data_IF_889957078291
#
_entry.id   IF_889957078291
#
_cell.length_a   1.000
_cell.length_b   1.000
_cell.length_c   1.000
_cell.angle_alpha   90.00
_cell.angle_beta   90.00
_cell.angle_gamma   90.00
#
_symmetry.space_group_name_H-M   'P 1'
#
loop_
_entity.id
_entity.type
_entity.pdbx_description
1 polymer ?
2 non-polymer ?
3 non-polymer ?
4 water ?
#
# COMPACT_ATOMS: atom_id res chain seq x y z
N UNK A 3 12.36 15.72 5.53
CA UNK A 3 12.45 14.73 4.45
C UNK A 3 11.13 14.00 4.25
N UNK A 4 10.54 14.18 3.07
CA UNK A 4 9.33 13.46 2.68
C UNK A 4 9.65 12.48 1.54
N UNK A 5 9.63 11.16 1.83
CA UNK A 5 10.06 10.19 0.81
C UNK A 5 9.09 10.10 -0.38
N UNK A 6 7.84 10.47 -0.18
CA UNK A 6 6.85 10.39 -1.26
C UNK A 6 6.82 11.72 -2.00
N UNK A 7 7.05 11.69 -3.33
CA UNK A 7 7.13 12.96 -4.06
C UNK A 7 5.79 13.69 -4.18
N UNK A 8 4.72 13.08 -3.69
CA UNK A 8 3.40 13.71 -3.68
C UNK A 8 3.10 14.34 -2.32
N UNK A 9 4.07 14.28 -1.41
CA UNK A 9 3.86 14.69 -0.02
C UNK A 9 3.57 16.18 0.11
N UNK A 10 3.97 16.95 -0.89
CA UNK A 10 3.82 18.40 -0.84
C UNK A 10 2.46 18.85 -1.36
N UNK A 11 1.69 17.94 -1.94
CA UNK A 11 0.38 18.27 -2.50
C UNK A 11 -0.67 18.29 -1.39
N UNK A 12 -1.55 19.31 -1.38
CA UNK A 12 -2.51 19.47 -0.29
C UNK A 12 -3.66 18.46 -0.33
N UNK A 13 -3.85 17.83 -1.50
CA UNK A 13 -4.93 16.88 -1.70
C UNK A 13 -4.43 15.43 -1.66
N UNK A 14 -3.19 15.26 -1.20
CA UNK A 14 -2.60 13.92 -1.08
C UNK A 14 -2.73 13.40 0.35
N UNK A 15 -3.37 12.25 0.51
CA UNK A 15 -3.74 11.73 1.82
C UNK A 15 -2.80 10.63 2.34
N UNK A 16 -1.89 10.17 1.50
CA UNK A 16 -0.97 9.12 1.91
C UNK A 16 -1.66 7.78 1.88
N UNK A 17 -1.32 6.91 2.84
CA UNK A 17 -1.84 5.55 2.85
C UNK A 17 -3.16 5.46 3.61
N UNK A 18 -4.27 5.63 2.87
CA UNK A 18 -5.60 5.49 3.44
C UNK A 18 -6.42 4.47 2.65
N UNK A 19 -7.50 3.99 3.27
CA UNK A 19 -8.37 3.01 2.63
C UNK A 19 -9.31 3.70 1.64
N UNK A 20 -9.95 2.90 0.79
CA UNK A 20 -10.92 3.41 -0.16
C UNK A 20 -12.13 3.98 0.56
N UNK A 21 -12.47 3.39 1.71
CA UNK A 21 -13.61 3.87 2.48
C UNK A 21 -13.36 5.26 3.04
N UNK A 22 -12.17 5.48 3.60
CA UNK A 22 -11.84 6.80 4.12
C UNK A 22 -11.78 7.82 2.99
N UNK A 23 -11.24 7.39 1.85
CA UNK A 23 -11.15 8.25 0.69
C UNK A 23 -12.55 8.74 0.29
N UNK A 24 -13.47 7.81 0.11
CA UNK A 24 -14.83 8.14 -0.30
C UNK A 24 -15.53 8.97 0.77
N UNK A 25 -15.15 8.77 2.03
CA UNK A 25 -15.68 9.57 3.13
C UNK A 25 -15.28 11.04 2.97
N UNK A 26 -14.02 11.29 2.68
CA UNK A 26 -13.52 12.65 2.50
C UNK A 26 -14.24 13.36 1.36
N UNK A 27 -14.57 12.60 0.31
CA UNK A 27 -15.23 13.16 -0.87
C UNK A 27 -16.69 13.52 -0.59
N UNK A 28 -17.36 12.71 0.22
CA UNK A 28 -18.75 12.98 0.58
C UNK A 28 -18.85 14.25 1.43
N UNK A 29 -17.94 14.39 2.39
CA UNK A 29 -17.92 15.55 3.27
C UNK A 29 -17.41 16.81 2.56
N UNK A 30 -16.89 16.61 1.36
CA UNK A 30 -16.55 17.72 0.46
C UNK A 30 -17.77 18.06 -0.38
N UNK A 31 -18.90 17.43 -0.07
CA UNK A 31 -20.17 17.78 -0.69
C UNK A 31 -20.36 17.12 -2.03
N UNK A 32 -19.53 16.13 -2.34
CA UNK A 32 -19.57 15.49 -3.65
C UNK A 32 -19.38 16.58 -4.71
N UNK A 33 -19.91 16.33 -5.91
CA UNK A 33 -19.84 17.21 -7.09
C UNK A 33 -18.83 16.67 -8.10
N UNK A 34 -19.21 16.76 -9.37
CA UNK A 34 -18.40 16.23 -10.46
C UNK A 34 -17.00 16.85 -10.46
N UNK A 35 -16.00 16.01 -10.67
CA UNK A 35 -14.63 16.46 -10.79
C UNK A 35 -13.96 16.71 -9.45
N UNK A 36 -14.64 16.40 -8.37
CA UNK A 36 -14.04 16.44 -7.05
C UNK A 36 -13.10 15.24 -6.91
N UNK A 37 -11.86 15.50 -6.53
CA UNK A 37 -10.83 14.47 -6.56
C UNK A 37 -9.87 14.57 -5.38
N UNK A 38 -9.18 13.46 -5.13
CA UNK A 38 -8.06 13.45 -4.21
C UNK A 38 -7.05 12.40 -4.66
N UNK A 39 -5.84 12.48 -4.11
CA UNK A 39 -4.78 11.54 -4.42
C UNK A 39 -4.39 10.78 -3.16
N UNK A 40 -4.08 9.50 -3.33
CA UNK A 40 -3.64 8.68 -2.21
C UNK A 40 -2.65 7.64 -2.70
N UNK A 41 -1.88 7.06 -1.77
CA UNK A 41 -0.92 6.02 -2.13
C UNK A 41 -1.64 4.76 -2.54
N UNK A 42 -1.13 4.10 -3.58
CA UNK A 42 -1.64 2.77 -3.91
C UNK A 42 -1.03 1.75 -2.96
N UNK A 43 -1.88 0.86 -2.52
CA UNK A 43 -1.55 -0.11 -1.49
C UNK A 43 -1.23 -1.45 -2.13
N UNK A 44 -1.32 -1.50 -3.45
CA UNK A 44 -1.05 -2.73 -4.22
C UNK A 44 0.21 -2.60 -5.06
N UNK A 45 0.34 -1.45 -5.73
CA UNK A 45 1.47 -1.18 -6.62
C UNK A 45 2.50 -0.26 -5.98
N UNK A 46 3.73 -0.77 -5.82
CA UNK A 46 4.75 -0.09 -5.03
C UNK A 46 5.13 1.27 -5.62
N UNK A 47 5.00 2.31 -4.80
CA UNK A 47 5.33 3.65 -5.21
C UNK A 47 4.23 4.33 -6.03
N UNK A 48 3.13 3.61 -6.25
CA UNK A 48 2.04 4.10 -7.06
C UNK A 48 1.02 4.92 -6.29
N UNK A 49 -0.01 5.35 -6.98
CA UNK A 49 -1.09 6.14 -6.39
C UNK A 49 -2.44 5.65 -6.87
N UNK A 50 -3.48 6.16 -6.23
CA UNK A 50 -4.84 5.98 -6.70
C UNK A 50 -5.46 7.37 -6.83
N UNK A 51 -6.04 7.63 -8.00
CA UNK A 51 -6.78 8.85 -8.22
C UNK A 51 -8.24 8.59 -7.87
N UNK A 52 -8.68 9.16 -6.75
CA UNK A 52 -10.06 9.00 -6.30
C UNK A 52 -10.91 10.15 -6.80
N UNK A 53 -11.84 9.84 -7.69
CA UNK A 53 -12.65 10.85 -8.38
C UNK A 53 -14.14 10.53 -8.23
N UNK A 54 -14.97 11.57 -8.23
CA UNK A 54 -16.41 11.37 -8.22
C UNK A 54 -17.05 12.06 -9.43
N UNK A 55 -18.05 11.38 -10.01
CA UNK A 55 -18.74 11.86 -11.19
C UNK A 55 -20.11 11.20 -11.26
N UNK A 56 -21.15 12.01 -11.50
CA UNK A 56 -22.53 11.56 -11.40
C UNK A 56 -22.78 10.97 -10.01
N UNK A 57 -22.38 11.72 -8.99
CA UNK A 57 -22.47 11.33 -7.59
C UNK A 57 -22.18 9.84 -7.34
N UNK A 58 -21.23 9.29 -8.09
CA UNK A 58 -20.74 7.94 -7.84
C UNK A 58 -19.23 7.92 -7.99
N UNK A 59 -18.56 7.13 -7.16
CA UNK A 59 -17.10 7.17 -7.05
C UNK A 59 -16.36 6.40 -8.13
N UNK A 60 -15.21 6.93 -8.51
CA UNK A 60 -14.30 6.28 -9.45
C UNK A 60 -12.89 6.23 -8.85
N UNK A 61 -12.21 5.10 -9.02
CA UNK A 61 -10.86 4.93 -8.50
C UNK A 61 -9.92 4.43 -9.59
N UNK A 62 -8.97 5.28 -9.96
CA UNK A 62 -8.03 4.96 -11.02
C UNK A 62 -6.64 4.66 -10.44
N UNK A 63 -6.21 3.39 -10.49
CA UNK A 63 -4.85 3.08 -10.06
C UNK A 63 -3.82 3.75 -10.96
N UNK A 64 -2.83 4.40 -10.35
CA UNK A 64 -1.70 4.97 -11.07
C UNK A 64 -0.46 4.15 -10.76
N UNK A 65 0.12 3.56 -11.80
CA UNK A 65 1.31 2.73 -11.61
C UNK A 65 2.55 3.52 -11.91
N UNK A 66 3.56 3.35 -11.06
CA UNK A 66 4.88 3.90 -11.33
C UNK A 66 5.61 2.98 -12.30
N UNK A 67 6.06 3.55 -13.42
CA UNK A 67 6.75 2.82 -14.46
C UNK A 67 8.23 2.68 -14.11
N UNK A 68 8.94 1.82 -14.83
CA UNK A 68 10.37 1.58 -14.60
C UNK A 68 11.20 2.85 -14.78
N UNK A 69 10.81 3.71 -15.72
CA UNK A 69 11.56 4.93 -16.00
C UNK A 69 11.12 6.09 -15.10
N UNK A 70 10.40 5.75 -14.03
CA UNK A 70 10.09 6.72 -13.01
C UNK A 70 8.92 7.63 -13.32
N UNK A 71 8.19 7.33 -14.40
CA UNK A 71 6.98 8.06 -14.71
C UNK A 71 5.77 7.33 -14.17
N UNK A 72 4.63 8.00 -14.22
CA UNK A 72 3.38 7.51 -13.68
C UNK A 72 2.31 7.52 -14.75
N UNK A 73 1.47 6.50 -14.77
CA UNK A 73 0.40 6.40 -15.76
C UNK A 73 -0.76 5.56 -15.24
N UNK A 74 -1.97 6.00 -15.55
CA UNK A 74 -3.17 5.18 -15.39
C UNK A 74 -3.12 4.15 -16.52
N UNK A 75 -3.75 3.00 -16.31
CA UNK A 75 -3.74 1.93 -17.31
C UNK A 75 -4.20 2.43 -18.69
N UNK A 76 -3.37 2.20 -19.70
CA UNK A 76 -3.68 2.62 -21.06
C UNK A 76 -3.59 4.11 -21.28
N UNK A 77 -3.27 4.86 -20.23
CA UNK A 77 -3.18 6.31 -20.30
C UNK A 77 -1.76 6.79 -20.61
N UNK A 78 -1.59 8.10 -20.62
CA UNK A 78 -0.30 8.71 -20.90
C UNK A 78 0.57 8.75 -19.64
N UNK A 79 1.88 8.84 -19.84
CA UNK A 79 2.82 8.90 -18.73
C UNK A 79 3.09 10.34 -18.28
N UNK A 80 3.36 10.49 -16.99
CA UNK A 80 3.65 11.77 -16.38
C UNK A 80 4.85 11.63 -15.45
N UNK A 81 5.68 12.67 -15.37
CA UNK A 81 6.92 12.59 -14.62
C UNK A 81 6.71 12.54 -13.11
N UNK A 82 5.51 12.89 -12.66
CA UNK A 82 5.21 12.90 -11.25
C UNK A 82 3.73 13.01 -10.97
N UNK A 83 3.34 12.79 -9.72
CA UNK A 83 1.93 12.88 -9.33
C UNK A 83 1.36 14.27 -9.57
N UNK A 84 2.13 15.29 -9.22
CA UNK A 84 1.72 16.68 -9.43
C UNK A 84 1.44 16.94 -10.92
N UNK A 85 2.41 16.57 -11.76
CA UNK A 85 2.25 16.71 -13.20
C UNK A 85 1.00 15.97 -13.68
N UNK A 86 0.77 14.80 -13.09
CA UNK A 86 -0.35 13.94 -13.51
C UNK A 86 -1.69 14.61 -13.24
N UNK A 87 -1.83 15.18 -12.05
CA UNK A 87 -3.10 15.76 -11.64
C UNK A 87 -3.37 17.05 -12.41
N UNK A 88 -2.31 17.78 -12.76
CA UNK A 88 -2.44 19.01 -13.53
C UNK A 88 -2.93 18.73 -14.94
N UNK A 89 -2.37 17.69 -15.56
CA UNK A 89 -2.77 17.34 -16.92
C UNK A 89 -4.25 16.98 -16.97
N UNK A 90 -4.68 16.14 -16.05
CA UNK A 90 -6.05 15.65 -16.07
C UNK A 90 -7.04 16.71 -15.63
N UNK A 91 -6.54 17.77 -15.02
CA UNK A 91 -7.36 18.94 -14.72
C UNK A 91 -7.72 19.68 -16.01
N UNK A 92 -6.82 19.62 -16.99
CA UNK A 92 -6.95 20.37 -18.24
C UNK A 92 -7.41 19.50 -19.41
N UNK A 93 -7.50 18.19 -19.20
CA UNK A 93 -7.92 17.27 -20.25
C UNK A 93 -8.24 15.90 -19.66
N UNK A 94 -9.53 15.50 -19.66
CA UNK A 94 -9.93 14.18 -19.13
C UNK A 94 -9.12 13.02 -19.71
N UNK A 95 -8.95 13.00 -21.03
CA UNK A 95 -8.14 12.00 -21.70
C UNK A 95 -8.46 10.57 -21.23
N UNK A 96 -9.75 10.25 -21.17
CA UNK A 96 -10.20 8.93 -20.80
C UNK A 96 -11.04 8.90 -19.52
N UNK A 97 -10.81 9.88 -18.65
CA UNK A 97 -11.56 10.00 -17.40
C UNK A 97 -13.00 10.39 -17.70
N UNK A 98 -13.93 10.06 -16.79
CA UNK A 98 -15.34 10.43 -17.04
C UNK A 98 -15.51 11.94 -17.09
N UNK A 99 -14.60 12.66 -16.44
CA UNK A 99 -14.58 14.11 -16.50
C UNK A 99 -13.25 14.62 -15.95
N UNK A 100 -12.93 15.88 -16.25
CA UNK A 100 -11.67 16.47 -15.83
C UNK A 100 -11.66 16.76 -14.33
N UNK A 101 -10.46 16.74 -13.73
CA UNK A 101 -10.30 17.12 -12.34
C UNK A 101 -10.63 18.59 -12.17
N UNK A 102 -11.46 18.90 -11.18
CA UNK A 102 -11.86 20.28 -10.91
C UNK A 102 -11.44 20.66 -9.50
N UNK A 103 -12.31 20.36 -8.54
CA UNK A 103 -12.10 20.79 -7.16
C UNK A 103 -11.22 19.79 -6.41
N UNK A 104 -10.05 20.24 -5.92
CA UNK A 104 -9.21 19.31 -5.16
C UNK A 104 -9.69 19.14 -3.72
N UNK A 105 -10.15 17.94 -3.38
CA UNK A 105 -10.59 17.65 -2.03
C UNK A 105 -9.41 17.67 -1.05
N UNK A 106 -8.94 18.88 -0.74
CA UNK A 106 -7.78 19.05 0.14
C UNK A 106 -8.00 18.45 1.52
N UNK A 107 -6.92 18.03 2.16
CA UNK A 107 -6.97 17.50 3.51
C UNK A 107 -7.55 18.55 4.45
N UNK A 108 -8.47 18.14 5.35
CA UNK A 108 -8.91 19.11 6.37
C UNK A 108 -7.73 19.56 7.23
N UNK A 109 -7.80 20.76 7.79
CA UNK A 109 -6.72 21.30 8.63
C UNK A 109 -6.43 20.35 9.78
N UNK A 110 -5.13 20.11 10.04
CA UNK A 110 -4.70 19.20 11.07
C UNK A 110 -4.25 17.86 10.52
N UNK A 111 -4.94 17.38 9.49
CA UNK A 111 -4.67 16.07 8.91
C UNK A 111 -3.51 16.12 7.92
N UNK A 112 -2.49 15.31 8.21
CA UNK A 112 -1.35 15.15 7.30
C UNK A 112 -1.50 13.85 6.50
N UNK A 113 -0.70 13.70 5.44
CA UNK A 113 -0.74 12.43 4.70
C UNK A 113 -0.30 11.27 5.60
N UNK A 114 -1.04 10.17 5.52
CA UNK A 114 -0.72 8.98 6.30
C UNK A 114 0.47 8.25 5.69
N UNK A 115 1.58 8.12 6.44
CA UNK A 115 2.68 7.33 5.88
C UNK A 115 2.28 5.86 5.69
N UNK A 116 2.85 5.22 4.68
CA UNK A 116 2.56 3.83 4.40
C UNK A 116 3.82 3.07 4.08
N UNK A 117 3.66 1.98 3.33
CA UNK A 117 4.75 1.10 2.99
C UNK A 117 5.88 1.85 2.28
N UNK A 118 5.49 2.72 1.35
CA UNK A 118 6.48 3.37 0.48
C UNK A 118 7.39 4.29 1.30
N UNK A 119 6.80 5.05 2.21
CA UNK A 119 7.55 5.94 3.09
C UNK A 119 8.54 5.15 3.93
N UNK A 120 8.03 4.08 4.52
CA UNK A 120 8.86 3.18 5.31
C UNK A 120 9.95 2.48 4.50
N UNK A 121 9.60 2.04 3.30
CA UNK A 121 10.56 1.37 2.43
C UNK A 121 11.78 2.28 2.18
N UNK A 122 11.50 3.55 1.89
CA UNK A 122 12.55 4.51 1.61
C UNK A 122 13.25 5.05 2.85
N UNK A 123 12.46 5.51 3.82
CA UNK A 123 13.01 6.23 4.96
C UNK A 123 13.78 5.31 5.91
N UNK A 124 13.46 4.02 5.88
CA UNK A 124 14.12 3.07 6.77
C UNK A 124 14.98 2.07 6.01
N UNK A 125 14.38 1.37 5.06
CA UNK A 125 15.05 0.23 4.45
C UNK A 125 16.02 0.63 3.35
N UNK A 126 15.59 1.52 2.46
CA UNK A 126 16.49 2.01 1.43
C UNK A 126 17.59 2.82 2.10
N UNK A 127 17.23 3.58 3.13
CA UNK A 127 18.22 4.34 3.89
C UNK A 127 19.37 3.45 4.34
N UNK A 128 19.03 2.31 4.94
CA UNK A 128 20.04 1.39 5.44
C UNK A 128 20.82 0.73 4.31
N UNK A 129 20.11 0.43 3.22
CA UNK A 129 20.75 -0.15 2.04
C UNK A 129 21.81 0.82 1.50
N UNK A 130 21.45 2.10 1.42
CA UNK A 130 22.35 3.12 0.91
C UNK A 130 23.54 3.32 1.85
N UNK A 131 23.26 3.34 3.16
CA UNK A 131 24.33 3.48 4.15
C UNK A 131 25.33 2.32 4.06
N UNK A 132 24.82 1.12 3.86
CA UNK A 132 25.67 -0.06 3.83
C UNK A 132 26.58 -0.08 2.60
N UNK A 133 26.07 0.44 1.50
CA UNK A 133 26.76 0.35 0.22
C UNK A 133 27.60 1.58 -0.13
N UNK A 134 27.10 2.77 0.16
CA UNK A 134 27.82 4.00 -0.21
C UNK A 134 28.33 4.81 0.97
N UNK A 135 27.83 4.51 2.17
CA UNK A 135 28.29 5.15 3.39
C UNK A 135 27.95 6.65 3.44
N UNK A 136 26.88 7.06 2.76
CA UNK A 136 26.46 8.46 2.76
C UNK A 136 25.86 8.84 4.12
N UNK A 137 25.80 10.14 4.39
CA UNK A 137 25.31 10.62 5.68
C UNK A 137 24.17 11.63 5.56
N UNK A 138 24.51 12.86 5.21
CA UNK A 138 23.58 13.95 5.30
C UNK A 138 22.62 14.07 4.14
N UNK A 139 22.66 15.24 3.49
CA UNK A 139 21.79 15.52 2.36
C UNK A 139 22.16 14.61 1.17
N UNK A 140 23.30 13.95 1.28
CA UNK A 140 23.73 13.00 0.26
C UNK A 140 23.03 11.66 0.41
N UNK A 141 22.75 11.26 1.66
CA UNK A 141 22.01 10.04 1.94
C UNK A 141 20.56 10.21 1.48
N UNK A 142 19.97 11.35 1.83
CA UNK A 142 18.69 11.72 1.24
C UNK A 142 18.98 12.05 -0.21
N UNK A 143 17.95 12.18 -1.03
CA UNK A 143 18.15 12.32 -2.47
C UNK A 143 18.62 10.97 -3.05
N UNK A 144 19.70 10.42 -2.48
CA UNK A 144 20.13 9.08 -2.87
C UNK A 144 19.02 8.08 -2.54
N UNK A 145 18.31 8.33 -1.44
CA UNK A 145 17.19 7.49 -1.03
C UNK A 145 16.03 7.55 -2.01
N UNK A 146 15.76 8.75 -2.54
CA UNK A 146 14.67 8.94 -3.49
C UNK A 146 15.10 8.78 -4.95
N UNK A 147 16.36 8.42 -5.17
CA UNK A 147 16.92 8.33 -6.53
C UNK A 147 17.30 6.90 -6.92
N UNK A 148 16.90 5.93 -6.10
CA UNK A 148 17.14 4.53 -6.44
C UNK A 148 16.18 4.08 -7.54
N UNK A 149 16.60 3.09 -8.33
CA UNK A 149 15.77 2.57 -9.41
C UNK A 149 14.61 1.76 -8.85
N UNK A 150 13.42 1.85 -9.49
CA UNK A 150 12.24 1.12 -9.01
C UNK A 150 12.48 -0.37 -8.82
N UNK A 151 13.46 -0.92 -9.52
CA UNK A 151 13.77 -2.34 -9.42
C UNK A 151 14.48 -2.67 -8.11
N UNK A 152 15.26 -1.73 -7.61
CA UNK A 152 15.95 -1.92 -6.33
C UNK A 152 14.97 -1.79 -5.18
N UNK A 153 14.06 -0.82 -5.27
CA UNK A 153 13.04 -0.64 -4.26
C UNK A 153 12.15 -1.88 -4.20
N UNK A 154 11.80 -2.41 -5.37
CA UNK A 154 10.99 -3.61 -5.47
C UNK A 154 11.65 -4.81 -4.80
N UNK A 155 12.96 -4.96 -4.98
CA UNK A 155 13.67 -6.09 -4.39
C UNK A 155 13.65 -6.01 -2.87
N UNK A 156 13.95 -4.84 -2.34
CA UNK A 156 13.95 -4.65 -0.90
C UNK A 156 12.56 -4.91 -0.36
N UNK A 157 11.54 -4.41 -1.06
CA UNK A 157 10.17 -4.55 -0.60
C UNK A 157 9.74 -6.02 -0.62
N UNK A 158 10.28 -6.79 -1.56
CA UNK A 158 9.83 -8.16 -1.78
C UNK A 158 10.18 -9.12 -0.63
N UNK A 159 11.27 -8.85 0.07
CA UNK A 159 11.68 -9.68 1.20
C UNK A 159 11.54 -8.93 2.51
N UNK A 160 10.85 -7.79 2.48
CA UNK A 160 10.68 -6.96 3.66
C UNK A 160 9.89 -7.69 4.76
N UNK A 161 8.96 -8.54 4.35
CA UNK A 161 8.13 -9.28 5.31
C UNK A 161 9.00 -10.13 6.26
N UNK A 162 10.17 -10.52 5.79
CA UNK A 162 11.04 -11.36 6.61
C UNK A 162 11.57 -10.60 7.83
N UNK A 163 11.43 -9.28 7.81
CA UNK A 163 11.91 -8.43 8.89
C UNK A 163 10.77 -7.99 9.80
N UNK A 164 9.53 -8.40 9.48
CA UNK A 164 8.36 -7.93 10.22
C UNK A 164 8.02 -8.90 11.35
N UNK A 165 7.52 -8.38 12.48
CA UNK A 165 7.28 -9.25 13.64
C UNK A 165 6.19 -10.30 13.38
N UNK A 166 5.28 -10.02 12.46
CA UNK A 166 4.20 -10.95 12.15
C UNK A 166 4.61 -12.11 11.26
N UNK A 167 5.83 -12.08 10.72
CA UNK A 167 6.26 -13.17 9.86
C UNK A 167 6.96 -14.26 10.66
N UNK A 168 6.44 -15.48 10.54
CA UNK A 168 7.00 -16.64 11.23
C UNK A 168 7.53 -17.63 10.20
N UNK A 169 8.86 -17.65 10.05
CA UNK A 169 9.51 -18.34 8.95
C UNK A 169 9.31 -19.86 8.98
N UNK A 170 9.02 -20.41 10.15
CA UNK A 170 8.76 -21.85 10.26
C UNK A 170 7.69 -22.12 11.30
N UNK A 171 6.46 -22.26 10.81
CA UNK A 171 5.30 -22.54 11.66
C UNK A 171 4.30 -23.37 10.87
N UNK A 172 3.91 -24.51 11.43
CA UNK A 172 2.83 -25.29 10.85
C UNK A 172 1.49 -24.66 11.21
N UNK A 173 0.45 -25.14 10.53
CA UNK A 173 -0.91 -24.73 10.82
C UNK A 173 -1.24 -24.92 12.30
N UNK A 174 -0.82 -26.07 12.83
CA UNK A 174 -1.12 -26.43 14.20
C UNK A 174 -0.32 -25.60 15.18
N UNK A 175 0.93 -25.33 14.84
CA UNK A 175 1.78 -24.53 15.71
C UNK A 175 1.31 -23.09 15.72
N UNK A 176 0.76 -22.64 14.60
CA UNK A 176 0.26 -21.27 14.48
C UNK A 176 -0.96 -21.06 15.36
N UNK A 177 -1.86 -22.05 15.33
CA UNK A 177 -3.07 -22.00 16.14
C UNK A 177 -2.71 -21.97 17.62
N UNK A 178 -1.77 -22.83 18.00
CA UNK A 178 -1.33 -22.93 19.37
C UNK A 178 -0.72 -21.61 19.82
N UNK A 179 0.09 -21.00 18.95
CA UNK A 179 0.73 -19.74 19.28
C UNK A 179 -0.31 -18.63 19.44
N UNK A 180 -1.32 -18.63 18.58
CA UNK A 180 -2.35 -17.61 18.62
C UNK A 180 -3.31 -17.82 19.80
N UNK A 181 -3.70 -19.05 20.07
CA UNK A 181 -4.62 -19.31 21.18
C UNK A 181 -3.96 -19.05 22.54
N UNK A 182 -2.63 -19.23 22.58
CA UNK A 182 -1.87 -19.13 23.84
C UNK A 182 -1.40 -17.72 24.14
N UNK A 183 -1.87 -16.76 23.35
CA UNK A 183 -1.66 -15.35 23.64
C UNK A 183 -3.00 -14.67 23.83
N UNK A 184 -3.01 -13.34 23.87
CA UNK A 184 -4.25 -12.59 23.94
C UNK A 184 -5.14 -12.87 22.73
N UNK A 185 -6.35 -13.36 22.98
CA UNK A 185 -7.24 -13.76 21.90
C UNK A 185 -8.08 -12.60 21.38
N UNK A 186 -7.40 -11.56 20.92
CA UNK A 186 -8.05 -10.34 20.47
C UNK A 186 -8.30 -10.38 18.98
N UNK A 187 -9.43 -9.82 18.56
CA UNK A 187 -9.81 -9.82 17.16
C UNK A 187 -8.72 -9.15 16.32
N UNK A 188 -8.31 -9.81 15.25
CA UNK A 188 -7.35 -9.23 14.33
C UNK A 188 -5.91 -9.56 14.64
N UNK A 189 -5.70 -10.25 15.76
CA UNK A 189 -4.38 -10.79 16.08
C UNK A 189 -3.98 -11.73 14.94
N UNK A 190 -2.74 -11.63 14.44
CA UNK A 190 -2.40 -12.37 13.23
C UNK A 190 -0.91 -12.68 13.03
N UNK A 191 -0.66 -13.63 12.15
CA UNK A 191 0.70 -13.90 11.70
C UNK A 191 0.66 -14.39 10.27
N UNK A 192 1.82 -14.33 9.63
CA UNK A 192 2.00 -14.90 8.29
C UNK A 192 3.06 -15.99 8.36
N UNK A 193 2.83 -17.08 7.64
CA UNK A 193 3.75 -18.20 7.65
C UNK A 193 3.88 -18.83 6.25
N UNK A 194 5.11 -19.24 5.87
CA UNK A 194 5.26 -19.93 4.59
C UNK A 194 4.67 -21.33 4.62
N UNK A 195 4.07 -21.77 3.52
CA UNK A 195 3.56 -23.14 3.40
C UNK A 195 4.55 -24.02 2.66
N UNK A 196 4.26 -25.31 2.61
CA UNK A 196 5.12 -26.29 1.95
C UNK A 196 5.37 -25.90 0.50
N UNK A 197 4.28 -25.69 -0.24
CA UNK A 197 4.37 -25.37 -1.65
C UNK A 197 5.02 -24.01 -1.87
N UNK A 198 6.08 -23.99 -2.66
CA UNK A 198 6.70 -22.74 -3.09
C UNK A 198 5.84 -22.17 -4.22
N UNK A 199 5.42 -20.90 -4.13
CA UNK A 199 5.70 -20.01 -3.02
C UNK A 199 4.37 -19.56 -2.44
N UNK A 200 3.80 -20.42 -1.60
CA UNK A 200 2.53 -20.13 -0.96
C UNK A 200 2.76 -19.78 0.51
N UNK A 201 1.83 -19.02 1.07
CA UNK A 201 1.90 -18.59 2.45
C UNK A 201 0.50 -18.71 3.05
N UNK A 202 0.43 -18.61 4.37
CA UNK A 202 -0.86 -18.63 5.05
C UNK A 202 -0.94 -17.47 6.03
N UNK A 203 -2.06 -16.77 5.99
CA UNK A 203 -2.44 -15.82 7.03
C UNK A 203 -3.24 -16.53 8.11
N UNK A 204 -2.73 -16.52 9.34
CA UNK A 204 -3.43 -17.08 10.49
C UNK A 204 -3.88 -15.95 11.42
N UNK A 205 -5.18 -15.84 11.66
CA UNK A 205 -5.70 -14.75 12.47
C UNK A 205 -6.77 -15.20 13.46
N UNK A 206 -6.95 -14.39 14.51
CA UNK A 206 -7.97 -14.64 15.53
C UNK A 206 -9.16 -13.74 15.31
N UNK A 207 -10.35 -14.36 15.32
CA UNK A 207 -11.61 -13.64 15.32
C UNK A 207 -12.63 -14.42 16.13
N UNK A 208 -13.28 -13.74 17.06
CA UNK A 208 -14.23 -14.37 17.95
C UNK A 208 -13.57 -15.53 18.66
N UNK A 209 -12.36 -15.29 19.15
CA UNK A 209 -11.58 -16.27 19.88
C UNK A 209 -11.46 -17.59 19.11
N UNK A 210 -11.47 -17.49 17.79
CA UNK A 210 -11.37 -18.64 16.91
C UNK A 210 -10.28 -18.34 15.86
N UNK A 211 -9.39 -19.28 15.62
CA UNK A 211 -8.31 -19.06 14.65
C UNK A 211 -8.75 -19.44 13.24
N UNK A 212 -8.47 -18.54 12.30
CA UNK A 212 -8.81 -18.75 10.89
C UNK A 212 -7.55 -18.70 10.04
N UNK A 213 -7.51 -19.55 9.02
CA UNK A 213 -6.37 -19.62 8.11
C UNK A 213 -6.78 -19.25 6.69
N UNK A 214 -5.99 -18.39 6.05
CA UNK A 214 -6.26 -17.96 4.69
C UNK A 214 -5.06 -18.24 3.78
N UNK A 215 -5.34 -18.86 2.64
CA UNK A 215 -4.29 -19.23 1.68
C UNK A 215 -3.85 -18.02 0.87
N UNK A 216 -2.55 -17.83 0.80
CA UNK A 216 -1.96 -16.83 -0.08
C UNK A 216 -1.10 -17.54 -1.10
N UNK A 217 -1.42 -17.32 -2.37
CA UNK A 217 -0.63 -17.85 -3.47
C UNK A 217 -0.16 -16.69 -4.33
N UNK A 218 0.92 -16.90 -5.07
CA UNK A 218 1.36 -15.86 -5.99
C UNK A 218 1.15 -16.30 -7.44
N UNK A 219 0.82 -15.33 -8.28
CA UNK A 219 0.58 -15.55 -9.71
C UNK A 219 1.82 -16.04 -10.45
N UNK A 220 1.63 -16.39 -11.72
CA UNK A 220 2.77 -16.63 -12.61
C UNK A 220 3.38 -15.27 -12.97
N UNK A 221 2.64 -14.21 -12.71
CA UNK A 221 3.16 -12.85 -12.81
C UNK A 221 3.93 -12.45 -11.54
N UNK A 222 3.81 -13.26 -10.49
CA UNK A 222 4.54 -13.04 -9.26
C UNK A 222 3.82 -12.12 -8.28
N UNK A 223 2.57 -11.80 -8.58
CA UNK A 223 1.77 -10.98 -7.68
C UNK A 223 1.20 -11.90 -6.59
N UNK A 224 1.11 -11.40 -5.36
CA UNK A 224 0.58 -12.18 -4.25
C UNK A 224 -0.92 -11.99 -4.13
N UNK A 225 -1.64 -13.11 -4.10
CA UNK A 225 -3.09 -13.09 -4.19
C UNK A 225 -3.75 -13.68 -2.95
N UNK A 226 -4.73 -12.96 -2.44
CA UNK A 226 -5.64 -13.45 -1.42
C UNK A 226 -6.75 -14.22 -2.13
N UNK A 227 -7.50 -15.05 -1.40
CA UNK A 227 -8.56 -15.87 -2.01
C UNK A 227 -9.58 -15.04 -2.81
N UNK A 228 -9.90 -13.84 -2.34
CA UNK A 228 -10.79 -12.95 -3.08
C UNK A 228 -10.22 -12.57 -4.46
N UNK A 229 -8.91 -12.68 -4.61
CA UNK A 229 -8.26 -12.45 -5.89
C UNK A 229 -7.51 -11.14 -6.01
N UNK A 230 -7.57 -10.31 -4.98
CA UNK A 230 -6.86 -9.04 -4.97
C UNK A 230 -5.36 -9.27 -5.01
N UNK A 231 -4.67 -8.53 -5.87
CA UNK A 231 -3.26 -8.78 -6.16
C UNK A 231 -2.35 -7.71 -5.56
N UNK A 232 -1.19 -8.14 -5.07
CA UNK A 232 -0.21 -7.26 -4.45
C UNK A 232 1.19 -7.59 -4.93
N UNK A 233 2.02 -6.56 -5.09
CA UNK A 233 3.42 -6.77 -5.46
C UNK A 233 4.17 -7.55 -4.38
N UNK A 234 3.88 -7.28 -3.12
CA UNK A 234 4.62 -7.91 -2.01
C UNK A 234 3.69 -8.41 -0.91
N UNK A 235 4.19 -9.35 -0.11
CA UNK A 235 3.46 -9.82 1.06
C UNK A 235 3.30 -8.67 2.04
N UNK A 236 4.34 -7.86 2.18
CA UNK A 236 4.30 -6.68 3.04
C UNK A 236 3.10 -5.80 2.73
N UNK A 237 2.88 -5.54 1.44
CA UNK A 237 1.77 -4.70 1.01
C UNK A 237 0.44 -5.40 1.26
N UNK A 238 0.39 -6.70 0.98
CA UNK A 238 -0.79 -7.51 1.25
C UNK A 238 -1.25 -7.37 2.70
N UNK A 239 -0.31 -7.52 3.64
CA UNK A 239 -0.64 -7.40 5.06
C UNK A 239 -1.12 -5.99 5.40
N UNK A 240 -0.38 -4.98 4.97
CA UNK A 240 -0.75 -3.61 5.28
C UNK A 240 -2.11 -3.24 4.68
N UNK A 241 -2.43 -3.83 3.54
CA UNK A 241 -3.73 -3.59 2.91
C UNK A 241 -4.86 -4.18 3.75
N UNK A 242 -4.66 -5.41 4.20
CA UNK A 242 -5.67 -6.13 4.99
C UNK A 242 -5.83 -5.54 6.38
N UNK A 243 -4.86 -4.74 6.81
CA UNK A 243 -5.03 -3.96 8.03
C UNK A 243 -6.09 -2.88 7.89
N UNK A 244 -6.30 -2.40 6.67
CA UNK A 244 -7.23 -1.30 6.40
C UNK A 244 -8.56 -1.75 5.79
N UNK A 245 -8.53 -2.88 5.09
CA UNK A 245 -9.74 -3.43 4.47
C UNK A 245 -9.74 -4.95 4.53
N UNK A 246 -10.85 -5.53 4.99
CA UNK A 246 -10.96 -6.98 5.14
C UNK A 246 -10.74 -7.71 3.82
N UNK A 247 -11.48 -7.32 2.79
CA UNK A 247 -11.34 -7.91 1.45
C UNK A 247 -11.38 -9.44 1.47
N UNK A 248 -12.49 -10.00 1.96
CA UNK A 248 -12.64 -11.44 1.99
C UNK A 248 -12.10 -12.10 3.24
N UNK A 249 -11.61 -11.30 4.17
CA UNK A 249 -11.25 -11.79 5.49
C UNK A 249 -12.43 -11.65 6.42
N UNK A 250 -12.51 -12.50 7.44
CA UNK A 250 -13.58 -12.39 8.42
C UNK A 250 -13.39 -11.11 9.22
N UNK A 251 -12.16 -10.61 9.25
CA UNK A 251 -11.83 -9.40 10.00
C UNK A 251 -10.54 -8.81 9.47
N UNK A 252 -10.31 -7.53 9.77
CA UNK A 252 -9.07 -6.88 9.42
C UNK A 252 -7.94 -7.36 10.32
N UNK A 253 -6.72 -7.29 9.81
CA UNK A 253 -5.54 -7.53 10.62
C UNK A 253 -5.36 -6.34 11.55
N UNK A 254 -5.01 -6.60 12.81
CA UNK A 254 -4.76 -5.54 13.78
C UNK A 254 -3.33 -5.58 14.29
N UNK A 255 -3.04 -6.47 15.22
CA UNK A 255 -1.72 -6.51 15.84
C UNK A 255 -1.04 -7.86 15.58
N UNK A 256 0.27 -7.79 15.40
CA UNK A 256 1.04 -8.97 15.07
C UNK A 256 1.16 -9.89 16.27
N UNK A 257 0.98 -11.17 16.03
CA UNK A 257 1.44 -12.18 16.95
C UNK A 257 2.96 -12.30 16.77
N UNK A 258 3.75 -11.84 17.76
CA UNK A 258 5.20 -11.74 17.57
C UNK A 258 5.88 -13.10 17.42
N UNK A 259 6.99 -13.15 16.69
CA UNK A 259 7.71 -14.42 16.48
C UNK A 259 8.84 -14.63 17.50
N UNK A 260 9.73 -13.65 17.63
CA UNK A 260 10.90 -13.77 18.50
C UNK A 260 11.68 -12.47 18.57
X LIG B 1 14.52 -3.48 9.19
X LIG B 1 13.74 -2.28 8.76
X LIG B 1 14.28 -1.46 8.04
X LIG B 1 12.33 -2.04 9.21
X LIG B 1 11.77 -0.66 9.14
X LIG B 1 11.55 -3.06 9.68
X LIG B 1 10.16 -2.78 10.13
X LIG B 1 9.65 -1.51 10.06
X LIG B 1 10.49 -0.40 9.54
X LIG B 1 10.00 0.94 9.46
X LIG B 1 10.08 1.90 10.33
X LIG B 1 9.56 3.00 9.98
X LIG B 1 9.03 2.96 8.78
X LIG B 1 9.28 1.62 8.33
X LIG B 1 15.38 -3.21 9.54
X LIG B 1 14.65 -4.07 8.42
X LIG B 1 14.03 -3.95 9.88
X LIG B 1 12.32 0.06 8.80
X LIG B 1 11.91 -3.96 9.74
X LIG B 1 9.61 -3.50 10.48
X LIG B 1 8.74 -1.34 10.36
X LIG C 1 -8.31 0.52 -3.05
X LIG C 1 -9.21 1.36 -3.84
X LIG C 1 -7.59 1.37 -2.10
X LIG C 1 -9.07 -0.49 -2.33
X LIG C 1 -7.36 -0.14 -3.94
X LIG D 1 -2.17 -24.96 5.76
X LIG D 1 -3.08 -24.17 6.58
X LIG D 1 -0.78 -24.63 6.09
X LIG D 1 -2.41 -24.68 4.35
X LIG D 1 -2.38 -26.38 6.01
#
# INVERSE_FOLDING_TARGET
GPHMPDPAAHLPFFYGSISRAEAEEHLKLAGMADGLFLLRQCLRSLGGYVLSLVHDVRFHHFPIERQLNGTYAIAGGKAHCGPAELCEFYSRDPDGLPCNLRKPCNRPSGLEPQPGVFDCLRDAMVRDYVRQTWKLEGEALEQAIISQAPQVEKLIATTAHERMPWYHSSLTREEAERKLYSGAQTDGKFLLRPRKEQGTYALSLIYGKTVYHYLISQDKAGKYCIPEGTKFDTLWQLVEYLKLKADGLIYCLKEACPNSSA
4N5 CAA CAK OAB CAL CAG CAD CAC CAE CAM NAN NAJ NAI NAH CAF HAB HAC HAA HAH HAE HAD HAF
SO4 S O1 O2 O3 O4
SO4 S O1 O2 O3 O4
#
